data_IF_560782270618
#
_entry.id   IF_560782270618
#
_cell.length_a   1.000
_cell.length_b   1.000
_cell.length_c   1.000
_cell.angle_alpha   90.00
_cell.angle_beta   90.00
_cell.angle_gamma   90.00
#
_symmetry.space_group_name_H-M   'P 1'
#
loop_
_entity.id
_entity.type
_entity.pdbx_description
1 polymer ?
#
# COMPACT_ATOMS: atom_id res chain seq x y z
N UNK A 1 -0.41 18.15 9.14
CA UNK A 1 -0.58 17.31 8.20
C UNK A 1 -1.01 17.83 7.11
N UNK A 2 -0.21 18.06 5.52
CA UNK A 2 -0.55 18.62 4.10
C UNK A 2 -2.33 18.00 3.76
N UNK A 3 -3.61 18.24 2.92
CA UNK A 3 -3.79 17.98 2.45
C UNK A 3 -3.58 16.94 1.39
N UNK A 4 -2.13 17.01 0.41
CA UNK A 4 -1.26 16.16 -0.15
C UNK A 4 -0.81 14.98 0.54
N UNK A 5 -0.24 14.65 1.97
CA UNK A 5 0.22 13.39 2.20
C UNK A 5 -1.12 12.62 3.13
N UNK A 6 -2.16 13.44 2.96
CA UNK A 6 -3.66 12.58 2.80
C UNK A 6 -3.64 11.93 2.06
N UNK A 7 -4.02 12.67 0.83
CA UNK A 7 -3.84 11.67 -0.34
C UNK A 7 -2.96 10.45 -1.02
N UNK A 8 -1.87 11.04 -0.61
CA UNK A 8 -0.73 9.54 -0.69
C UNK A 8 -1.09 8.47 0.50
N UNK A 9 -0.93 8.77 2.04
CA UNK A 9 -2.11 8.01 2.44
C UNK A 9 -3.37 6.93 2.31
N UNK A 10 -4.45 7.62 1.69
CA UNK A 10 -5.29 6.98 1.50
C UNK A 10 -5.22 6.54 0.37
N UNK A 11 -4.60 7.10 -1.10
CA UNK A 11 -4.36 5.98 -2.22
C UNK A 11 -3.81 5.24 -2.14
N UNK A 12 -2.49 5.24 -1.52
CA UNK A 12 -1.69 3.76 -1.49
C UNK A 12 -2.09 2.63 -0.25
N UNK A 13 -3.36 3.57 0.91
CA UNK A 13 -4.35 2.33 1.83
C UNK A 13 -5.25 1.49 0.58
N UNK A 14 -5.79 2.14 -0.57
CA UNK A 14 -6.72 1.65 -1.19
C UNK A 14 -6.18 0.80 -2.39
N UNK A 15 -4.60 0.87 -2.74
CA UNK A 15 -3.88 0.23 -3.63
C UNK A 15 -3.19 -1.02 -3.15
N UNK A 16 -3.31 -0.70 -1.59
CA UNK A 16 -2.61 -1.87 -0.85
C UNK A 16 -3.60 -2.78 -0.93
N UNK A 17 -4.95 -2.80 -0.73
CA UNK A 17 -5.56 -3.57 -0.72
C UNK A 17 -6.41 -4.14 -1.53
N UNK A 18 -6.12 -3.48 -2.90
CA UNK A 18 -6.34 -4.00 -4.11
C UNK A 18 -5.10 -4.89 -4.66
N UNK A 19 -4.25 -4.72 -4.35
CA UNK A 19 -3.03 -5.35 -4.67
C UNK A 19 -3.00 -6.62 -3.51
N UNK A 20 -3.74 -6.66 -2.45
CA UNK A 20 -4.01 -7.74 -1.11
C UNK A 20 -4.56 -8.72 -1.81
N UNK A 21 -6.23 -8.11 -2.13
CA UNK A 21 -6.93 -9.08 -3.03
C UNK A 21 -6.81 -9.78 -4.42
N UNK A 22 -6.17 -9.39 -5.37
CA UNK A 22 -5.45 -9.82 -5.87
C UNK A 22 -4.28 -10.97 -5.83
N UNK A 23 -3.68 -11.09 -4.95
CA UNK A 23 -2.71 -12.16 -4.54
C UNK A 23 -3.19 -13.00 -3.52
N UNK A 24 -3.82 -12.42 -2.51
CA UNK A 24 -5.13 -13.81 -2.26
C UNK A 24 -5.69 -14.40 -2.44
N UNK A 25 -6.42 -14.00 -3.55
CA UNK A 25 -7.17 -14.82 -4.80
C UNK A 25 -6.38 -16.19 -5.47
N UNK A 26 -5.33 -16.16 -4.82
CA UNK A 26 -4.31 -17.16 -5.81
C UNK A 26 -3.62 -17.86 -4.94
N UNK A 27 -2.86 -19.05 -5.12
CA UNK A 27 -1.74 -19.75 -4.46
C UNK A 27 -0.77 -19.51 -3.02
N UNK A 28 -1.42 -18.18 -2.87
CA UNK A 28 -0.50 -17.59 -1.45
C UNK A 28 -1.27 -17.50 -0.31
N UNK A 29 -0.34 -17.32 0.84
CA UNK A 29 -1.05 -17.21 2.01
C UNK A 29 -1.28 -15.30 1.63
N UNK A 30 -2.12 -14.86 3.00
CA UNK A 30 -2.38 -14.21 3.23
C UNK A 30 -1.27 -12.98 3.61
N UNK A 31 -0.64 -13.73 4.51
CA UNK A 31 0.90 -12.99 4.78
C UNK A 31 1.64 -12.16 3.44
N UNK A 32 1.89 -13.61 2.81
CA UNK A 32 3.08 -13.14 1.84
C UNK A 32 1.73 -11.91 0.47
N UNK A 33 0.64 -12.18 0.97
CA UNK A 33 -0.35 -10.84 -0.14
C UNK A 33 0.15 -9.97 0.50
N UNK A 34 -0.06 -9.63 1.90
CA UNK A 34 -0.27 -8.22 2.34
C UNK A 34 0.92 -7.62 2.61
N UNK A 35 2.13 -8.64 2.32
CA UNK A 35 3.58 -7.75 2.75
C UNK A 35 4.00 -7.44 0.76
N UNK A 36 3.73 -8.55 0.08
CA UNK A 36 3.76 -8.13 -1.26
C UNK A 36 2.73 -6.46 -1.55
N UNK A 37 1.81 -6.49 -1.37
CA UNK A 37 1.32 -5.67 -1.51
C UNK A 37 1.60 -4.08 -0.68
N UNK A 38 1.99 -4.42 0.40
CA UNK A 38 2.74 -3.18 0.43
C UNK A 38 4.29 -3.21 0.04
N UNK A 39 4.96 -3.62 -0.41
CA UNK A 39 6.44 -3.96 -1.40
C UNK A 39 6.46 -3.26 -2.43
N UNK A 40 5.18 -3.86 -3.26
CA UNK A 40 4.48 -3.22 -4.33
C UNK A 40 4.33 -1.45 -4.52
N UNK A 41 3.44 -1.17 -3.70
CA UNK A 41 2.74 -0.02 -3.17
C UNK A 41 4.12 1.01 -3.24
N UNK A 42 4.54 0.60 -1.78
CA UNK A 42 5.70 1.57 -1.56
C UNK A 42 7.01 1.86 -2.91
N UNK A 43 7.21 0.54 -4.08
CA UNK A 43 8.30 0.55 -4.80
C UNK A 43 7.52 1.44 -6.02
N UNK A 44 6.43 1.51 -6.24
CA UNK A 44 5.36 2.70 -6.97
C UNK A 44 5.57 4.03 -6.83
N UNK A 45 5.59 4.26 -5.47
CA UNK A 45 5.60 5.30 -4.64
C UNK A 45 7.41 5.88 -5.09
N UNK A 46 8.29 5.26 -4.69
CA UNK A 46 9.57 5.78 -5.02
C UNK A 46 9.69 6.08 -6.37
N UNK A 47 9.23 4.97 -7.71
CA UNK A 47 9.57 5.37 -8.94
C UNK A 47 8.94 6.59 -9.42
N UNK A 48 7.35 6.33 -9.00
CA UNK A 48 6.61 7.64 -9.26
C UNK A 48 7.49 9.37 -8.63
N UNK A 49 7.89 9.23 -7.42
CA UNK A 49 8.97 9.81 -7.27
C UNK A 49 9.86 10.41 -7.75
N UNK A 50 10.75 9.48 -8.23
CA UNK A 50 12.00 9.40 -9.25
C UNK A 50 11.86 10.40 -10.63
N UNK A 51 10.58 9.64 -10.86
CA UNK A 51 10.37 10.30 -12.41
C UNK A 51 9.67 11.75 -12.18
N UNK A 52 8.89 12.03 -11.21
CA UNK A 52 8.49 13.66 -11.56
C UNK A 52 9.72 14.83 -11.00
N UNK A 53 11.33 14.08 -10.49
CA UNK A 53 12.22 14.61 -10.44
C UNK A 53 12.74 15.29 -11.89
N UNK A 54 12.10 14.44 -13.13
CA UNK A 54 12.22 14.79 -14.67
C UNK A 54 11.67 16.16 -15.02
N UNK A 55 10.40 16.44 -14.38
CA UNK A 55 9.28 16.94 -14.87
C UNK A 55 10.08 18.77 -13.81
N UNK A 56 10.04 19.75 -14.90
CA UNK A 56 10.61 21.01 -14.18
C UNK A 56 9.89 21.80 -13.29
N UNK A 57 10.20 21.90 -12.04
CA UNK A 57 9.31 22.30 -10.80
C UNK A 57 8.41 21.34 -9.92
N UNK A 58 9.04 20.22 -10.51
CA UNK A 58 8.66 19.02 -9.34
C UNK A 58 9.89 18.74 -8.52
N UNK A 59 9.73 18.58 -7.69
CA UNK A 59 10.51 17.84 -6.41
C UNK A 59 10.14 16.73 -5.43
N UNK A 60 11.37 15.75 -5.41
CA UNK A 60 10.87 14.59 -5.00
C UNK A 60 10.57 14.66 -3.76
N UNK A 61 9.04 14.52 -3.02
CA UNK A 61 8.97 14.43 -1.29
C UNK A 61 9.02 13.40 -0.61
N UNK A 62 9.92 12.89 0.39
CA UNK A 62 10.38 11.74 0.78
C UNK A 62 9.28 11.67 2.08
N UNK A 63 8.47 12.89 2.56
CA UNK A 63 7.15 12.58 3.16
C UNK A 63 6.27 11.66 2.59
N UNK A 64 5.78 12.09 1.19
CA UNK A 64 4.72 11.38 0.55
C UNK A 64 4.89 10.18 0.28
N UNK A 65 6.11 9.78 0.26
CA UNK A 65 6.57 8.01 0.32
C UNK A 65 6.09 7.29 1.63
N UNK A 66 6.74 8.18 2.74
CA UNK A 66 6.32 7.68 4.42
C UNK A 66 4.95 7.53 4.93
N UNK A 67 4.01 8.77 3.68
CA UNK A 67 2.56 9.16 4.46
C UNK A 67 2.02 7.60 3.43
N UNK A 68 2.11 7.31 1.95
CA UNK A 68 1.67 6.57 1.56
C UNK A 68 2.22 4.73 1.58
N UNK A 69 3.41 4.72 2.55
CA UNK A 69 3.86 3.61 3.41
C UNK A 69 2.87 3.04 4.80
N UNK A 70 2.78 4.58 5.23
CA UNK A 70 1.47 4.14 6.63
C UNK A 70 0.31 3.84 6.38
N UNK A 71 -0.13 4.45 4.98
CA UNK A 71 -1.52 3.93 4.41
C UNK A 71 -1.37 2.40 3.92
N UNK A 72 -0.36 2.18 3.16
CA UNK A 72 -0.36 0.62 2.58
C UNK A 72 -0.24 -0.01 3.88
N UNK A 73 0.83 -0.01 4.94
CA UNK A 73 0.39 -1.05 6.07
C UNK A 73 -0.28 -1.20 6.81
N UNK A 74 -1.44 0.39 6.90
CA UNK A 74 -2.95 0.37 8.30
C UNK A 74 -3.75 -0.56 7.24
N UNK A 75 -3.67 -0.23 5.98
CA UNK A 75 -4.41 -0.85 4.73
C UNK A 75 -4.14 -2.57 5.02
N UNK A 76 -3.30 -2.91 4.78
CA UNK A 76 -2.87 -4.53 4.74
C UNK A 76 -2.96 -5.11 5.79
N UNK A 77 -2.53 -4.26 6.75
CA UNK A 77 -2.61 -4.80 8.52
C UNK A 77 -4.55 -5.05 8.74
N UNK A 78 -5.25 -4.30 8.20
CA UNK A 78 -6.65 -4.24 8.17
C UNK A 78 -7.10 -5.55 7.34
N UNK A 79 -6.88 -5.57 6.30
CA UNK A 79 -7.35 -6.52 5.13
C UNK A 79 -6.92 -8.03 5.90
N UNK A 80 -5.75 -8.20 6.54
CA UNK A 80 -5.35 -9.44 6.89
C UNK A 80 -5.91 -9.49 8.19
N UNK A 81 -6.39 -9.19 9.35
CA UNK A 81 -7.43 -8.76 9.95
C UNK A 81 -8.25 -9.59 9.95
N UNK A 82 -9.17 -8.67 8.97
CA UNK A 82 -10.37 -9.66 7.97
C UNK A 82 -10.53 -10.91 7.95
N UNK A 83 -9.34 -10.93 6.75
CA UNK A 83 -9.17 -12.06 6.11
C UNK A 83 -8.73 -13.76 6.77
N UNK A 84 -7.87 -13.32 7.92
CA UNK A 84 -7.45 -14.77 9.08
C UNK A 84 -8.60 -14.52 9.92
N UNK A 85 -9.65 -13.58 10.73
CA UNK A 85 -11.20 -14.07 11.59
C UNK A 85 -11.62 -15.21 10.43
N UNK A 86 -11.94 -14.44 9.09
CA UNK A 86 -12.74 -15.79 7.95
C UNK A 86 -12.14 -17.08 8.52
N UNK A 87 -10.84 -17.16 8.31
CA UNK A 87 -10.50 -18.51 8.06
C UNK A 87 -10.75 -19.00 9.18
N UNK A 88 -10.47 -18.36 10.64
CA UNK A 88 -10.79 -19.06 12.06
C UNK A 88 -12.22 -18.87 11.85
N UNK A 89 -12.96 -18.99 12.18
CA UNK A 89 -14.49 -19.38 12.31
C UNK A 89 -14.95 -20.36 11.37
N UNK A 90 -14.21 -21.15 10.24
CA UNK A 90 -14.91 -21.93 9.63
C UNK A 90 -14.52 -23.63 10.01
N UNK A 91 -12.96 -23.35 10.70
CA UNK A 91 -12.49 -24.42 11.36
C UNK A 91 -13.13 -25.27 12.40
#
# INVERSE_FOLDING_TARGET
MGPDKLLHFIGHAGYAVTLANAFGSGRRTDVDAAVLAVCISTTHSLLTGRLQKRVPGRAFEPMDVLAGLAGAVFAATGWYAVNDTSTNEYQ
#
